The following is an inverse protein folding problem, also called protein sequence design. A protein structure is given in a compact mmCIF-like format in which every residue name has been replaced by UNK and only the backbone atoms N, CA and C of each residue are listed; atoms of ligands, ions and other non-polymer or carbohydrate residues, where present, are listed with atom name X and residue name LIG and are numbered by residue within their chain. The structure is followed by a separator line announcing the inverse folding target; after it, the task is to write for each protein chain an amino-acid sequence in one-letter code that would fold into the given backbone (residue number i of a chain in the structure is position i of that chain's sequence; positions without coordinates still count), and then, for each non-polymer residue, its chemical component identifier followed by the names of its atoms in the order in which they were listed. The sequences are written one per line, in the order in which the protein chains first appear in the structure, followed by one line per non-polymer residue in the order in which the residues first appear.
data_IF_881289745013
#
_entry.id   IF_881289745013
#
_cell.length_a   1.000
_cell.length_b   1.000
_cell.length_c   1.000
_cell.angle_alpha   90.00
_cell.angle_beta   90.00
_cell.angle_gamma   90.00
#
_symmetry.space_group_name_H-M   'P 1'
#
loop_
_entity.id
_entity.type
_entity.pdbx_description
1 polymer ?
#
# COMPACT_ATOMS: atom_id res chain seq x y z
N UNK A 1 2.49 -27.53 -29.49
CA UNK A 1 1.76 -27.24 -28.74
C UNK A 1 2.02 -26.16 -27.49
N UNK A 2 2.55 -27.30 -26.94
CA UNK A 2 3.16 -26.92 -25.43
C UNK A 2 3.98 -25.45 -25.32
N UNK A 3 4.84 -25.07 -25.92
CA UNK A 3 5.21 -23.69 -25.78
C UNK A 3 4.48 -22.56 -26.02
N UNK A 4 3.27 -22.63 -26.35
CA UNK A 4 2.48 -21.16 -26.52
C UNK A 4 1.51 -21.51 -25.17
N UNK A 5 1.49 -22.34 -24.52
CA UNK A 5 0.89 -22.26 -23.57
C UNK A 5 1.68 -21.84 -22.11
N UNK A 6 2.96 -21.72 -21.91
CA UNK A 6 3.62 -20.78 -21.12
C UNK A 6 4.02 -19.54 -21.30
N UNK A 7 3.81 -19.24 -22.89
CA UNK A 7 4.29 -17.59 -22.68
C UNK A 7 2.81 -16.84 -22.43
N UNK A 8 1.61 -17.62 -22.83
CA UNK A 8 0.27 -17.66 -22.51
C UNK A 8 0.16 -16.95 -20.98
N UNK A 9 0.60 -17.97 -19.92
CA UNK A 9 0.70 -17.65 -18.65
C UNK A 9 1.64 -16.74 -18.00
N UNK A 10 2.98 -16.87 -18.73
CA UNK A 10 3.38 -15.61 -18.21
C UNK A 10 3.57 -14.41 -18.73
N UNK A 11 2.27 -14.10 -19.61
CA UNK A 11 1.81 -13.17 -20.39
C UNK A 11 0.70 -12.85 -19.22
N UNK A 12 -0.35 -13.45 -18.85
CA UNK A 12 -1.36 -13.16 -17.72
C UNK A 12 -0.85 -12.95 -16.10
N UNK A 13 0.06 -13.40 -15.90
CA UNK A 13 1.05 -13.14 -14.69
C UNK A 13 1.44 -11.81 -14.62
N UNK A 14 2.07 -11.79 -15.99
CA UNK A 14 2.35 -10.01 -15.92
C UNK A 14 1.34 -8.61 -15.57
N UNK A 15 0.44 -9.39 -16.91
CA UNK A 15 -0.65 -8.54 -16.22
C UNK A 15 -1.57 -8.34 -15.39
N UNK A 16 -1.36 -9.42 -14.60
CA UNK A 16 -2.04 -9.41 -12.74
C UNK A 16 -1.66 -8.70 -12.29
N UNK A 17 -0.06 -8.64 -12.38
CA UNK A 17 1.18 -8.10 -11.52
C UNK A 17 1.45 -6.54 -11.97
N UNK A 18 0.73 -5.99 -13.15
CA UNK A 18 1.28 -4.48 -13.10
C UNK A 18 -0.74 -4.08 -13.03
N UNK A 19 -1.96 -4.77 -12.58
CA UNK A 19 -3.03 -4.63 -12.02
C UNK A 19 -2.60 -4.67 -10.56
N UNK A 20 -2.01 -4.03 -9.90
CA UNK A 20 -1.43 -3.22 -8.74
C UNK A 20 -2.01 -1.60 -9.04
N UNK A 21 -3.48 -1.74 -8.76
CA UNK A 21 -3.90 0.14 -8.36
C UNK A 21 -3.40 0.43 -7.52
N UNK A 22 -2.29 1.32 -7.62
CA UNK A 22 -1.86 2.46 -6.87
C UNK A 22 -3.01 3.10 -7.03
N UNK A 23 -4.08 3.14 -5.96
CA UNK A 23 -4.91 3.39 -5.50
C UNK A 23 -3.99 4.39 -4.06
N UNK A 24 -4.19 5.47 -4.33
CA UNK A 24 -3.70 6.81 -3.41
C UNK A 24 -3.57 5.74 -1.68
N UNK A 25 -2.32 5.73 -1.82
CA UNK A 25 -2.22 5.66 -0.38
C UNK A 25 -2.39 4.04 0.45
N UNK A 26 -1.33 3.59 0.59
CA UNK A 26 -1.21 2.33 2.08
C UNK A 26 -1.37 2.81 3.58
N UNK A 27 -1.52 4.28 3.39
CA UNK A 27 -2.60 5.07 4.62
C UNK A 27 -3.79 5.09 4.15
N UNK A 28 -4.37 3.95 4.94
CA UNK A 28 -6.18 4.38 5.24
C UNK A 28 -6.31 5.87 5.79
N UNK A 29 -7.29 6.36 5.14
CA UNK A 29 -7.23 7.82 5.66
C UNK A 29 -8.55 7.12 6.90
N UNK A 30 -8.44 7.14 8.05
CA UNK A 30 -9.44 7.16 8.91
C UNK A 30 -9.88 8.14 9.00
N UNK A 31 -11.25 8.49 8.64
CA UNK A 31 -12.50 9.20 8.57
C UNK A 31 -12.85 9.45 9.99
N UNK A 32 -12.52 10.34 11.05
CA UNK A 32 -12.83 10.31 12.27
C UNK A 32 -13.83 10.89 12.72
N UNK A 33 -14.53 11.78 11.76
CA UNK A 33 -15.72 12.67 11.60
C UNK A 33 -16.44 13.17 10.50
N UNK A 34 -17.84 12.77 10.63
CA UNK A 34 -18.77 13.60 9.85
C UNK A 34 -20.17 14.09 10.74
N UNK A 35 -20.42 15.14 10.33
CA UNK A 35 -21.67 15.85 11.53
C UNK A 35 -20.99 17.22 11.74
N UNK A 36 -22.25 17.80 11.53
CA UNK A 36 -22.24 19.27 11.78
C UNK A 36 -22.07 19.40 13.54
N UNK A 37 -21.20 20.22 13.91
CA UNK A 37 -20.81 20.71 15.19
C UNK A 37 -20.99 22.20 14.83
N UNK A 38 -21.68 22.82 15.82
CA UNK A 38 -22.23 24.50 16.02
C UNK A 38 -22.06 25.45 17.12
N UNK A 39 -21.28 26.35 16.81
CA UNK A 39 -20.90 27.45 17.97
C UNK A 39 -21.22 28.59 17.15
N UNK A 40 -22.22 28.95 17.93
CA UNK A 40 -23.06 30.15 17.64
C UNK A 40 -23.37 31.16 19.13
N UNK A 41 -23.58 32.00 18.97
CA UNK A 41 -23.76 33.72 19.95
C UNK A 41 -25.34 32.92 19.90
N UNK A 42 -25.90 32.99 21.59
CA UNK A 42 -27.23 32.40 21.33
C UNK A 42 -28.35 33.01 20.83
N UNK A 43 -28.22 34.73 19.84
CA UNK A 43 -29.11 34.85 19.07
C UNK A 43 -29.14 34.55 17.75
N UNK A 44 -28.22 33.62 17.15
CA UNK A 44 -27.78 33.55 15.74
C UNK A 44 -28.04 31.89 15.48
N UNK A 45 -28.59 30.87 16.64
CA UNK A 45 -28.31 29.59 16.32
C UNK A 45 -29.68 29.63 15.45
N UNK A 46 -29.36 28.65 14.03
CA UNK A 46 -30.43 28.44 13.67
C UNK A 46 -31.67 27.51 14.49
N UNK A 47 -32.70 27.19 14.88
CA UNK A 47 -33.63 26.47 15.20
C UNK A 47 -33.80 24.76 15.17
N UNK A 48 -32.85 24.69 13.49
CA UNK A 48 -32.72 23.22 13.49
C UNK A 48 -31.74 22.15 14.15
N UNK A 49 -30.93 22.90 14.63
CA UNK A 49 -29.67 22.35 15.03
C UNK A 49 -29.60 22.00 16.07
N UNK A 50 -30.56 20.62 16.13
CA UNK A 50 -30.56 19.12 17.35
C UNK A 50 -29.66 18.49 16.63
N UNK A 51 -28.58 17.95 16.68
CA UNK A 51 -27.01 17.17 17.51
C UNK A 51 -25.81 18.01 17.64
N UNK A 52 -25.53 18.41 18.64
CA UNK A 52 -24.25 19.17 18.75
C UNK A 52 -23.60 20.51 19.06
N UNK A 53 -24.78 21.60 19.44
CA UNK A 53 -24.87 23.23 19.61
C UNK A 53 -24.52 23.29 20.61
N UNK A 54 -23.60 24.17 21.00
CA UNK A 54 -22.75 24.94 22.16
C UNK A 54 -23.03 26.27 22.20
N UNK A 55 -23.46 26.67 23.61
CA UNK A 55 -23.61 27.61 24.21
C UNK A 55 -22.27 27.77 24.70
N UNK A 56 -22.45 29.18 24.78
CA UNK A 56 -21.13 29.55 25.29
C UNK A 56 -20.83 29.71 26.75
N UNK A 57 -21.21 29.01 27.94
CA UNK A 57 -21.19 27.85 28.97
C UNK A 57 -20.03 27.41 29.09
N UNK A 58 -18.94 27.17 29.94
CA UNK A 58 -18.06 26.65 29.86
C UNK A 58 -18.38 25.13 30.71
N UNK A 59 -18.84 24.26 29.88
CA UNK A 59 -19.36 22.62 30.01
C UNK A 59 -18.55 22.10 29.26
N UNK A 60 -17.67 21.31 29.92
CA UNK A 60 -17.48 20.07 29.50
C UNK A 60 -18.28 19.52 29.34
N UNK A 61 -18.66 18.87 28.00
CA UNK A 61 -19.96 17.90 27.59
C UNK A 61 -19.37 16.54 27.06
N UNK A 62 -19.25 15.55 27.99
CA UNK A 62 -18.92 14.53 27.37
C UNK A 62 -19.70 14.09 25.89
N UNK A 63 -18.93 13.45 24.96
CA UNK A 63 -19.40 12.73 24.05
C UNK A 63 -20.19 11.29 24.64
N UNK A 64 -20.67 10.70 23.43
CA UNK A 64 -21.53 9.31 23.55
C UNK A 64 -20.35 8.72 23.29
N UNK A 65 -20.35 7.69 23.75
CA UNK A 65 -19.27 6.85 24.11
C UNK A 65 -18.15 6.48 22.52
N UNK A 66 -18.73 6.05 21.56
CA UNK A 66 -17.96 6.56 20.20
C UNK A 66 -17.57 7.67 19.48
N UNK A 67 -17.77 8.53 20.43
CA UNK A 67 -17.21 9.82 20.30
C UNK A 67 -16.48 10.82 20.86
N UNK A 68 -16.71 10.12 22.29
CA UNK A 68 -15.28 10.23 23.45
C UNK A 68 -14.07 10.17 23.06
N UNK A 69 -13.48 9.07 22.13
CA UNK A 69 -12.00 9.29 21.81
C UNK A 69 -11.54 10.49 20.89
N UNK A 70 -12.50 11.46 20.45
CA UNK A 70 -11.33 12.27 19.48
C UNK A 70 -11.75 13.62 19.99
N UNK A 71 -12.65 14.04 20.30
CA UNK A 71 -12.98 15.49 21.22
C UNK A 71 -12.56 15.82 22.41
N UNK A 72 -10.99 16.22 22.89
CA UNK A 72 -10.58 16.82 24.22
C UNK A 72 -11.52 17.25 25.10
N UNK A 73 -12.36 18.85 24.23
CA UNK A 73 -12.45 19.49 25.00
C UNK A 73 -13.15 20.33 24.38
N UNK A 74 -14.79 21.05 24.05
CA UNK A 74 -15.27 22.38 23.56
C UNK A 74 -15.21 23.32 24.98
N UNK A 75 -13.73 24.05 25.08
CA UNK A 75 -14.15 25.31 25.95
C UNK A 75 -14.77 26.58 25.36
N UNK A 76 -14.85 27.78 26.13
CA UNK A 76 -15.28 29.12 25.71
C UNK A 76 -14.29 29.32 24.52
N UNK A 77 -14.95 29.27 23.56
CA UNK A 77 -14.20 29.91 22.27
C UNK A 77 -14.07 28.27 21.56
N UNK A 78 -12.32 27.85 21.90
CA UNK A 78 -12.00 26.93 21.05
C UNK A 78 -12.50 25.52 21.14
N UNK A 79 -12.34 24.87 19.46
CA UNK A 79 -12.82 23.71 19.44
C UNK A 79 -11.24 22.56 18.83
N UNK A 80 -11.18 21.97 20.19
CA UNK A 80 -9.88 21.04 20.10
C UNK A 80 -9.99 19.41 19.57
N UNK A 81 -8.96 18.95 18.54
CA UNK A 81 -8.90 17.58 18.37
C UNK A 81 -7.78 16.71 18.64
N UNK A 82 -7.58 15.63 19.05
CA UNK A 82 -6.52 14.88 19.17
C UNK A 82 -6.37 13.71 17.79
N UNK A 83 -4.86 13.77 17.29
CA UNK A 83 -5.12 12.80 16.37
C UNK A 83 -3.76 12.18 16.74
N UNK A 84 -3.61 10.68 16.18
CA UNK A 84 -2.32 10.12 16.11
C UNK A 84 -1.92 9.97 14.24
N UNK A 85 -1.34 10.33 14.24
CA UNK A 85 -0.98 10.43 12.41
C UNK A 85 0.53 11.13 11.27
N UNK A 86 0.25 11.44 10.70
CA UNK A 86 1.83 11.70 9.98
C UNK A 86 0.88 13.40 8.81
N UNK A 87 -0.43 13.08 8.80
CA UNK A 87 -1.14 14.34 8.13
C UNK A 87 -2.19 14.49 8.73
N UNK A 88 -2.92 16.06 8.63
CA UNK A 88 -4.57 16.03 8.52
C UNK A 88 -5.20 16.91 7.66
N UNK A 89 -6.31 16.45 7.47
CA UNK A 89 -7.09 17.25 5.91
C UNK A 89 -8.80 17.92 6.83
N UNK A 90 -9.15 19.08 6.77
CA UNK A 90 -10.35 19.24 7.45
C UNK A 90 -11.02 20.10 6.69
N UNK A 91 -12.41 20.09 6.66
CA UNK A 91 -13.32 21.19 6.06
C UNK A 91 -13.95 21.83 6.99
N UNK A 92 -14.07 23.33 7.15
CA UNK A 92 -15.13 23.93 8.00
C UNK A 92 -15.96 24.73 7.52
N UNK A 93 -17.33 24.81 7.78
CA UNK A 93 -18.27 26.06 7.69
C UNK A 93 -17.83 27.01 9.37
N UNK A 94 -17.64 28.36 8.24
CA UNK A 94 -16.96 29.29 9.30
C UNK A 94 -17.23 30.56 8.57
N UNK A 95 -17.87 31.32 9.63
CA UNK A 95 -18.33 32.30 9.62
C UNK A 95 -17.70 33.22 10.75
N UNK A 96 -16.65 34.35 10.35
CA UNK A 96 -15.53 35.25 11.51
C UNK A 96 -14.50 34.24 11.19
N UNK A 97 -13.65 35.71 12.23
CA UNK A 97 -11.70 35.22 12.15
C UNK A 97 -11.68 33.65 12.92
N UNK A 98 -10.89 32.95 12.92
CA UNK A 98 -10.17 31.67 13.62
C UNK A 98 -8.76 31.84 13.22
N UNK A 99 -7.93 30.99 14.16
CA UNK A 99 -6.78 30.34 14.16
C UNK A 99 -6.67 28.93 14.27
N UNK A 100 -5.94 28.54 13.13
CA UNK A 100 -5.79 26.95 13.53
C UNK A 100 -4.95 26.52 13.31
N UNK A 101 -4.47 26.10 14.78
CA UNK A 101 -3.06 25.62 15.64
C UNK A 101 -2.79 24.11 15.84
N UNK A 102 -1.76 24.10 15.32
CA UNK A 102 -1.67 22.61 15.54
C UNK A 102 -0.13 22.30 16.52
N UNK A 103 -0.55 21.43 17.41
CA UNK A 103 1.02 21.55 18.37
C UNK A 103 1.10 23.00 19.23
N UNK A 104 0.48 23.50 19.36
CA UNK A 104 0.81 24.71 20.02
C UNK A 104 1.21 25.65 19.09
N UNK A 105 1.10 25.43 17.46
CA UNK A 105 1.79 26.30 17.08
C UNK A 105 0.70 27.08 16.06
N UNK A 106 0.59 28.05 15.85
CA UNK A 106 -0.66 28.96 14.18
C UNK A 106 0.22 28.23 13.31
N UNK A 107 -0.76 27.49 12.63
CA UNK A 107 -0.36 26.96 11.21
C UNK A 107 -1.84 27.95 9.98
N UNK A 108 -2.59 28.42 10.13
CA UNK A 108 -3.71 29.00 9.17
C UNK A 108 -4.06 30.01 9.90
N UNK A 109 -4.65 31.42 9.59
CA UNK A 109 -5.44 31.99 10.18
C UNK A 109 -6.28 31.97 8.84
N UNK A 110 -7.76 31.50 9.00
CA UNK A 110 -9.14 31.94 8.31
C UNK A 110 -10.39 32.85 8.60
N UNK A 111 -10.65 33.63 7.79
CA UNK A 111 -11.51 34.63 7.44
C UNK A 111 -12.66 34.58 6.58
N UNK A 112 -13.80 34.65 7.36
CA UNK A 112 -14.80 33.93 6.33
C UNK A 112 -15.81 34.42 6.70
N UNK A 113 -16.42 35.90 5.66
CA UNK A 113 -17.61 36.63 5.66
C UNK A 113 -18.99 35.85 5.57
N UNK A 114 -19.98 36.72 6.51
CA UNK A 114 -21.27 35.98 5.67
C UNK A 114 -21.56 35.31 4.74
N UNK A 115 -21.17 36.39 3.70
CA UNK A 115 -21.20 36.65 2.49
C UNK A 115 -20.65 35.31 1.76
N UNK A 116 -19.26 35.43 1.86
CA UNK A 116 -18.40 34.22 1.37
C UNK A 116 -19.18 32.52 1.44
N UNK A 117 -19.39 32.43 3.07
CA UNK A 117 -20.13 31.63 3.65
C UNK A 117 -21.49 31.09 2.68
N UNK A 118 -22.20 31.95 2.40
CA UNK A 118 -23.66 31.98 1.75
C UNK A 118 -23.40 31.18 0.25
N UNK A 119 -22.22 31.57 -0.36
CA UNK A 119 -21.38 31.62 -1.14
C UNK A 119 -20.84 30.38 -1.24
N UNK A 120 -20.72 29.39 -0.35
CA UNK A 120 -20.48 28.15 -0.01
C UNK A 120 -18.77 28.08 -0.02
N UNK A 121 -18.55 29.63 0.43
CA UNK A 121 -17.09 29.22 0.77
C UNK A 121 -16.48 28.48 1.89
N UNK A 122 -15.63 27.71 2.27
CA UNK A 122 -15.24 26.82 3.35
C UNK A 122 -13.86 27.41 4.20
N UNK A 123 -13.54 26.86 5.19
CA UNK A 123 -12.44 26.95 5.74
C UNK A 123 -11.50 25.22 5.66
N UNK A 124 -10.53 25.20 4.90
CA UNK A 124 -10.01 24.20 4.34
C UNK A 124 -8.82 24.18 4.98
N UNK A 125 -8.86 23.11 5.59
CA UNK A 125 -7.15 23.08 6.29
C UNK A 125 -6.15 21.92 5.79
N UNK A 126 -5.10 21.83 5.50
CA UNK A 126 -4.48 20.88 4.98
C UNK A 126 -2.89 20.81 5.49
N UNK A 127 -2.63 19.88 6.28
CA UNK A 127 -1.09 19.53 7.11
C UNK A 127 -0.68 18.53 6.48
N UNK A 128 0.40 18.02 6.50
CA UNK A 128 1.16 16.64 5.98
C UNK A 128 2.54 16.94 6.25
N UNK A 129 3.29 15.63 6.35
CA UNK A 129 4.36 15.74 6.43
C UNK A 129 4.72 15.80 8.22
N UNK A 130 3.85 15.63 8.89
CA UNK A 130 3.47 15.57 10.67
C UNK A 130 4.79 14.25 10.86
N UNK A 131 5.66 14.37 11.83
CA UNK A 131 5.98 13.04 12.20
C UNK A 131 4.91 12.11 13.27
N UNK A 132 5.09 11.21 12.87
CA UNK A 132 4.36 10.04 13.34
C UNK A 132 3.82 10.28 14.60
N UNK A 133 3.16 10.09 15.30
CA UNK A 133 2.89 10.67 17.02
C UNK A 133 1.21 10.85 16.92
N UNK A 134 1.21 11.53 18.42
CA UNK A 134 -0.28 12.02 18.96
C UNK A 134 0.65 13.56 18.51
N UNK A 135 -0.75 14.43 18.15
CA UNK A 135 -0.64 15.58 17.62
C UNK A 135 -2.18 16.40 18.09
N UNK A 136 -2.36 17.74 18.25
CA UNK A 136 -3.46 18.47 18.89
C UNK A 136 -3.92 19.56 18.17
N UNK A 137 -4.86 19.37 17.03
CA UNK A 137 -5.29 20.51 16.13
C UNK A 137 -6.43 21.64 17.66
N UNK A 138 -6.32 22.38 17.13
CA UNK A 138 -7.31 23.34 17.76
C UNK A 138 -7.61 24.51 17.03
N UNK A 139 -9.00 24.72 16.87
CA UNK A 139 -9.73 25.84 16.28
C UNK A 139 -10.07 27.13 17.10
N UNK A 140 -9.00 28.00 17.08
CA UNK A 140 -9.28 29.04 18.26
C UNK A 140 -9.89 30.40 17.57
N UNK A 141 -10.91 30.85 17.94
CA UNK A 141 -11.98 32.06 17.46
C UNK A 141 -10.79 33.62 17.89
N UNK A 142 -10.62 34.33 17.04
CA UNK A 142 -9.94 35.49 17.69
C UNK A 142 -10.65 36.41 18.10
N UNK A 143 -12.30 36.58 17.29
CA UNK A 143 -13.23 37.58 17.10
C UNK A 143 -14.25 37.08 17.08
N UNK A 144 -15.49 37.14 17.47
CA UNK A 144 -16.58 36.92 17.87
C UNK A 144 -17.05 35.98 16.77
N UNK A 145 -16.09 34.78 16.30
CA UNK A 145 -17.14 33.77 15.13
C UNK A 145 -18.52 33.56 15.57
N UNK A 146 -19.32 34.19 14.31
CA UNK A 146 -20.69 34.37 14.63
C UNK A 146 -21.59 32.18 14.36
N UNK A 147 -20.48 31.64 13.80
CA UNK A 147 -20.84 30.51 13.51
C UNK A 147 -19.03 29.52 13.55
N UNK A 148 -19.19 28.62 13.73
CA UNK A 148 -18.05 27.58 13.56
C UNK A 148 -19.02 26.24 13.47
N UNK A 149 -19.13 25.82 11.80
CA UNK A 149 -19.44 24.63 11.64
C UNK A 149 -18.49 23.57 11.64
N UNK A 150 -18.36 21.79 11.72
CA UNK A 150 -17.28 21.57 11.11
C UNK A 150 -18.16 20.48 10.35
N UNK A 151 -17.60 20.18 9.32
CA UNK A 151 -17.84 19.32 8.07
C UNK A 151 -17.41 17.94 8.67
N UNK A 152 -16.25 18.07 7.87
CA UNK A 152 -15.38 16.33 8.35
C UNK A 152 -13.91 16.91 8.43
N UNK A 153 -13.21 15.85 9.28
CA UNK A 153 -12.16 15.75 9.26
C UNK A 153 -11.10 14.03 9.32
N UNK A 154 -10.09 14.69 8.32
CA UNK A 154 -9.42 12.91 7.69
C UNK A 154 -8.04 13.22 8.22
N UNK A 155 -6.98 11.93 8.63
CA UNK A 155 -5.93 12.15 9.38
C UNK A 155 -5.45 11.13 8.73
N UNK A 156 -4.16 10.66 7.91
CA UNK A 156 -3.78 9.71 7.71
C UNK A 156 -2.34 9.50 9.50
N UNK A 157 -2.83 7.94 9.23
CA UNK A 157 -2.45 7.21 10.20
C UNK A 157 -0.84 6.31 9.15
N UNK A 158 0.48 6.26 9.51
CA UNK A 158 1.44 5.95 8.75
C UNK A 158 0.61 4.05 8.85
N UNK A 159 1.08 3.54 6.99
CA UNK A 159 0.47 2.50 7.03
C UNK A 159 1.26 1.29 7.83
N UNK A 160 0.84 0.91 8.28
CA UNK A 160 1.00 -0.78 8.53
C UNK A 160 1.72 -1.73 7.55
N UNK A 161 3.39 -1.51 7.73
CA UNK A 161 3.98 -2.32 6.66
C UNK A 161 3.54 -2.87 6.12
N UNK A 162 2.83 -2.65 4.86
CA UNK A 162 2.39 -3.94 4.25
C UNK A 162 2.67 -5.16 3.74
N UNK A 163 2.22 -6.73 4.60
CA UNK A 163 3.05 -7.35 4.41
C UNK A 163 2.92 -8.01 2.87
N UNK A 164 1.60 -7.38 1.85
CA UNK A 164 1.81 -7.48 0.53
C UNK A 164 3.18 -7.84 -0.34
N UNK A 165 3.75 -6.87 0.55
CA UNK A 165 5.58 -6.91 -0.83
C UNK A 165 6.42 -8.27 -0.17
N UNK A 166 6.11 -8.79 0.95
CA UNK A 166 6.41 -9.75 1.25
C UNK A 166 6.25 -11.13 0.25
N UNK A 167 4.90 -11.28 0.52
CA UNK A 167 4.16 -12.37 0.34
C UNK A 167 4.09 -12.54 -1.29
N UNK A 168 4.04 -11.72 -1.93
CA UNK A 168 4.39 -11.55 -3.60
C UNK A 168 5.75 -11.36 -3.78
N UNK A 169 6.40 -11.31 -3.18
CA UNK A 169 8.03 -11.46 -3.20
C UNK A 169 8.45 -13.16 -2.94
N UNK A 170 7.55 -13.80 -1.59
CA UNK A 170 8.07 -14.89 -1.70
C UNK A 170 7.33 -16.23 -2.72
N UNK A 171 6.24 -15.56 -3.16
CA UNK A 171 5.44 -16.46 -4.18
C UNK A 171 5.89 -16.22 -5.81
N UNK A 172 6.98 -15.44 -6.24
CA UNK A 172 7.46 -14.65 -7.18
C UNK A 172 8.75 -15.32 -7.22
N UNK A 173 9.45 -15.77 -6.00
CA UNK A 173 11.01 -16.18 -5.69
C UNK A 173 10.68 -17.97 -6.27
N UNK A 174 9.59 -18.30 -5.17
CA UNK A 174 9.29 -19.62 -5.41
C UNK A 174 9.16 -20.36 -6.79
N UNK A 175 8.56 -19.29 -7.66
CA UNK A 175 8.00 -20.09 -8.68
C UNK A 175 9.40 -19.96 -10.00
N UNK A 176 10.26 -18.82 -9.64
CA UNK A 176 11.25 -18.81 -10.14
C UNK A 176 12.62 -19.96 -9.71
N UNK A 177 12.49 -20.21 -8.78
CA UNK A 177 13.28 -21.28 -8.17
C UNK A 177 13.21 -22.35 -8.90
N UNK A 178 11.70 -22.72 -8.98
CA UNK A 178 11.18 -24.33 -9.06
C UNK A 178 11.48 -24.26 -10.51
N UNK A 179 11.04 -23.51 -11.58
CA UNK A 179 11.65 -23.73 -13.17
C UNK A 179 12.94 -23.34 -13.20
N UNK A 180 13.76 -22.79 -12.48
CA UNK A 180 15.24 -23.26 -12.44
C UNK A 180 15.54 -24.83 -12.38
N UNK A 181 15.33 -25.33 -10.87
CA UNK A 181 15.40 -26.81 -10.46
C UNK A 181 15.04 -27.45 -11.77
N UNK A 182 13.67 -27.30 -12.46
CA UNK A 182 13.41 -28.15 -13.75
C UNK A 182 14.03 -27.97 -14.82
N UNK A 183 14.78 -26.84 -15.02
CA UNK A 183 16.04 -26.59 -16.30
C UNK A 183 17.15 -27.29 -16.04
N UNK A 184 17.50 -27.70 -14.58
CA UNK A 184 18.35 -28.19 -14.32
C UNK A 184 18.90 -29.34 -14.60
N UNK A 185 17.25 -29.75 -13.40
CA UNK A 185 16.98 -31.86 -13.86
C UNK A 185 17.06 -32.24 -15.14
N UNK A 186 16.69 -31.46 -16.20
CA UNK A 186 16.62 -31.62 -17.24
C UNK A 186 17.85 -31.77 -18.37
N UNK A 187 18.66 -30.17 -17.80
CA UNK A 187 20.03 -30.59 -18.31
C UNK A 187 20.73 -31.39 -17.74
N UNK A 188 20.43 -31.91 -16.54
CA UNK A 188 21.05 -33.10 -16.29
C UNK A 188 21.02 -34.47 -16.87
N UNK A 189 19.67 -34.84 -16.49
CA UNK A 189 19.46 -35.58 -17.59
C UNK A 189 19.61 -35.64 -18.96
N UNK A 190 20.08 -34.59 -20.15
CA UNK A 190 20.20 -34.59 -21.16
C UNK A 190 21.85 -34.82 -21.34
N UNK A 191 22.61 -34.68 -20.23
CA UNK A 191 24.01 -35.02 -20.23
C UNK A 191 24.20 -36.43 -19.87
N UNK A 192 23.50 -37.31 -19.06
CA UNK A 192 23.59 -38.34 -19.07
C UNK A 192 23.06 -39.19 -20.25
N UNK A 193 21.79 -38.73 -20.67
CA UNK A 193 21.82 -39.41 -21.98
C UNK A 193 23.18 -39.73 -22.96
N UNK A 194 23.71 -38.33 -23.06
CA UNK A 194 24.49 -37.91 -24.53
C UNK A 194 25.69 -38.56 -23.68
N UNK A 195 26.26 -38.89 -22.31
CA UNK A 195 27.66 -39.91 -21.99
C UNK A 195 27.10 -41.22 -22.06
N UNK A 196 26.09 -41.61 -21.91
CA UNK A 196 25.20 -43.25 -22.52
C UNK A 196 25.81 -43.43 -23.51
N UNK A 197 24.85 -42.38 -24.48
CA UNK A 197 25.26 -43.12 -26.38
C UNK A 197 26.72 -43.09 -26.67
N UNK A 198 27.60 -42.06 -26.39
CA UNK A 198 28.77 -41.87 -26.21
C UNK A 198 29.94 -43.27 -25.68
N UNK A 199 29.72 -43.63 -24.68
CA UNK A 199 30.13 -45.12 -24.10
C UNK A 199 29.28 -45.96 -24.50
N UNK A 200 27.81 -46.40 -25.38
CA UNK A 200 27.43 -47.30 -26.50
C UNK A 200 28.55 -46.88 -27.78
N UNK A 201 28.94 -45.91 -28.03
CA UNK A 201 29.38 -45.73 -29.54
C UNK A 201 31.37 -46.23 -29.36
N UNK A 202 31.67 -45.86 -28.36
CA UNK A 202 32.96 -46.78 -27.73
C UNK A 202 32.82 -47.99 -28.01
N UNK A 203 31.96 -48.38 -27.46
CA UNK A 203 31.68 -49.83 -26.89
C UNK A 203 31.85 -51.05 -28.05
N UNK A 204 31.29 -49.80 -29.40
CA UNK A 204 30.82 -50.59 -30.86
C UNK A 204 32.04 -50.96 -31.65
N UNK A 205 32.39 -49.69 -31.18
CA UNK A 205 34.13 -49.53 -32.02
C UNK A 205 35.21 -50.58 -31.57
N UNK A 206 34.86 -50.56 -30.33
CA UNK A 206 36.42 -51.75 -29.79
C UNK A 206 35.80 -52.83 -30.22
N UNK A 207 34.39 -53.17 -30.23
CA UNK A 207 33.94 -54.68 -30.60
C UNK A 207 34.33 -54.77 -32.19
N UNK A 208 34.66 -53.93 -33.06
CA UNK A 208 34.77 -54.24 -34.41
C UNK A 208 36.13 -53.88 -34.70
N UNK A 209 36.74 -53.42 -34.07
CA UNK A 209 38.06 -53.59 -33.57
C UNK A 209 39.02 -54.54 -33.60
N UNK A 210 38.12 -55.15 -32.78
CA UNK A 210 38.58 -56.71 -32.30
C UNK A 210 38.34 -58.09 -33.11
N UNK A 211 36.87 -57.48 -33.53
CA UNK A 211 36.75 -58.65 -34.97
C UNK A 211 37.49 -58.14 -36.11
N UNK A 212 38.02 -57.62 -36.43
CA UNK A 212 39.23 -56.79 -37.65
C UNK A 212 40.95 -57.65 -36.97
N UNK A 213 40.73 -57.71 -35.98
CA UNK A 213 42.25 -58.44 -35.22
C UNK A 213 42.29 -59.72 -35.70
N UNK A 214 40.85 -60.22 -34.94
CA UNK A 214 41.00 -61.15 -35.69
C UNK A 214 40.94 -62.19 -36.82
N UNK A 215 40.45 -61.67 -37.89
CA UNK A 215 40.35 -61.84 -39.42
C UNK A 215 41.71 -61.49 -39.68
N UNK A 216 42.98 -60.44 -39.26
CA UNK A 216 44.14 -60.51 -39.86
C UNK A 216 45.01 -62.08 -39.39
N UNK A 217 45.08 -62.11 -38.38
CA UNK A 217 45.67 -63.33 -38.00
C UNK A 217 45.56 -64.59 -38.71
N UNK A 218 44.39 -65.20 -39.16
CA UNK A 218 43.75 -66.21 -39.88
C UNK A 218 44.35 -66.12 -41.42
N UNK A 219 44.69 -65.05 -41.62
CA UNK A 219 45.40 -64.78 -42.92
C UNK A 219 46.96 -64.79 -43.49
N UNK A 220 47.41 -64.79 -42.76
CA UNK A 220 48.87 -65.01 -42.38
C UNK A 220 49.21 -66.51 -42.30
N UNK A 221 48.52 -67.68 -41.65
CA UNK A 221 48.89 -68.61 -41.75
C UNK A 221 47.88 -69.76 -43.35
N UNK A 222 47.97 -69.39 -43.75
CA UNK A 222 47.66 -69.51 -45.50
C UNK A 222 48.75 -70.20 -46.24
N UNK A 223 49.70 -69.19 -45.95
CA UNK A 223 51.11 -69.65 -46.62
C UNK A 223 52.67 -70.25 -46.58
N UNK A 224 52.23 -71.23 -45.46
CA UNK A 224 53.14 -72.78 -45.32
C UNK A 224 52.20 -73.43 -46.16
N UNK A 225 52.97 -73.47 -47.67
CA UNK A 225 53.41 -74.41 -48.32
C UNK A 225 53.73 -75.96 -47.68
N UNK A 226 53.42 -77.20 -47.16
CA UNK A 226 54.70 -78.01 -47.42
C UNK A 226 55.67 -78.66 -48.21
N UNK A 227 56.60 -78.51 -48.01
CA UNK A 227 58.13 -78.84 -48.51
C UNK A 227 58.20 -80.66 -48.25
#
# INVERSE_FOLDING_TARGET
MQRSLILLLCLGLVRAATLQNYTVDDTSPDILYGGDIFQCNADACPAEVTEGAFNNSATLQPFAELRARTFLAVTTGSIMFSFNGTAIYASLDLVGTCAIILDGYEIQSLNITAAQAVAGERGDIAQSGLANGLHTLVIDPRTNPTLIGFDHLVYTVPGKKSHVAAIVGGVVGAVVLTIAALFLALFARRRKLIIRRNQRKSAVLRAINSARHDRKGGEEDATQLPT
#
